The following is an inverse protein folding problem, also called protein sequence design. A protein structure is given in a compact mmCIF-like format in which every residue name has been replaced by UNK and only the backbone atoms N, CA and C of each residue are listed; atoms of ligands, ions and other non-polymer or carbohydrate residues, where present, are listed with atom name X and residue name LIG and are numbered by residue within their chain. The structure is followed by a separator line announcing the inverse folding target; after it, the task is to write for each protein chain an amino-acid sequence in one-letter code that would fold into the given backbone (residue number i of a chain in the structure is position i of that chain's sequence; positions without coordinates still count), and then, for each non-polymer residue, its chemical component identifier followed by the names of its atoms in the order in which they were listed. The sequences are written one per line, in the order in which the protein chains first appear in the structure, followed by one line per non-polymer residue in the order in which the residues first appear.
data_IF_874739857201
#
_entry.id   IF_874739857201
#
_cell.length_a   1.000
_cell.length_b   1.000
_cell.length_c   1.000
_cell.angle_alpha   90.00
_cell.angle_beta   90.00
_cell.angle_gamma   90.00
#
_symmetry.space_group_name_H-M   'P 1'
#
loop_
_entity.id
_entity.type
_entity.pdbx_description
1 polymer ?
#
# COMPACT_ATOMS: atom_id res chain seq x y z
N UNK A 1 11.72 8.52 2.41
CA UNK A 1 12.65 7.01 2.39
C UNK A 1 13.30 6.98 3.89
N UNK A 2 13.14 5.67 4.73
CA UNK A 2 13.45 5.83 6.10
C UNK A 2 13.56 4.42 6.02
N UNK A 3 15.09 3.69 6.04
CA UNK A 3 15.14 2.41 6.48
C UNK A 3 14.86 2.23 7.98
N UNK A 4 14.04 0.67 7.92
CA UNK A 4 13.89 0.27 9.13
C UNK A 4 15.17 -0.52 9.69
N UNK A 5 16.07 -0.49 10.68
CA UNK A 5 17.52 -1.30 10.70
C UNK A 5 17.31 -2.65 11.45
N UNK A 6 16.02 -3.16 12.07
CA UNK A 6 15.88 -4.38 12.94
C UNK A 6 15.46 -5.48 11.82
N UNK A 7 14.66 -4.89 10.87
CA UNK A 7 14.33 -5.71 10.11
C UNK A 7 14.88 -5.94 8.21
N UNK A 8 15.87 -4.97 8.59
CA UNK A 8 16.35 -4.62 7.36
C UNK A 8 15.24 -4.48 5.81
N UNK A 9 14.84 -3.42 6.54
CA UNK A 9 12.92 -3.19 5.39
C UNK A 9 13.60 -1.57 5.01
N UNK A 10 12.46 -0.82 4.62
CA UNK A 10 12.07 0.45 3.86
C UNK A 10 11.06 1.00 3.91
N UNK A 11 11.50 1.88 4.62
CA UNK A 11 9.93 2.49 3.56
C UNK A 11 9.79 3.95 3.14
N UNK A 12 8.80 4.01 2.01
CA UNK A 12 9.58 5.46 1.14
C UNK A 12 7.61 5.39 1.29
N UNK A 13 7.53 6.96 1.26
CA UNK A 13 6.54 7.53 1.07
C UNK A 13 6.47 8.34 -0.40
N UNK A 14 5.62 8.36 -1.11
CA UNK A 14 5.22 9.12 -2.54
C UNK A 14 3.84 9.74 -2.50
N UNK A 15 3.72 10.78 -2.50
CA UNK A 15 2.92 12.04 -2.59
C UNK A 15 2.69 12.42 -4.40
N UNK A 16 1.52 11.91 -4.76
CA UNK A 16 0.99 12.04 -6.34
C UNK A 16 0.01 12.89 -6.24
N UNK A 17 0.16 14.56 -7.21
CA UNK A 17 -0.83 15.38 -7.02
C UNK A 17 -0.88 15.48 -8.62
N UNK A 18 -2.19 15.77 -9.06
CA UNK A 18 -3.12 16.18 -10.25
C UNK A 18 -3.44 17.48 -10.01
N UNK A 19 -3.52 17.89 -10.84
CA UNK A 19 -4.81 19.30 -11.64
C UNK A 19 -5.57 19.22 -12.54
N UNK A 20 -6.82 19.02 -12.14
CA UNK A 20 -7.42 18.98 -13.39
C UNK A 20 -7.84 17.53 -13.80
N UNK A 21 -8.35 16.67 -14.67
CA UNK A 21 -9.41 16.05 -15.32
C UNK A 21 -8.74 14.48 -15.13
N UNK A 22 -7.56 14.46 -14.52
CA UNK A 22 -6.42 13.15 -14.68
C UNK A 22 -6.27 12.63 -13.58
N UNK A 23 -7.01 11.28 -13.41
CA UNK A 23 -6.92 10.41 -11.88
C UNK A 23 -5.10 9.97 -11.68
N UNK A 24 -4.73 10.56 -10.66
CA UNK A 24 -3.31 9.54 -9.74
C UNK A 24 -3.83 8.09 -10.08
N UNK A 25 -4.82 7.90 -9.87
CA UNK A 25 -4.99 6.18 -9.50
C UNK A 25 -4.53 5.71 -10.93
N UNK A 26 -4.12 5.96 -12.34
CA UNK A 26 -3.87 5.37 -13.13
C UNK A 26 -2.33 4.80 -12.90
N UNK A 27 -1.58 5.84 -11.77
CA UNK A 27 -0.28 5.02 -11.78
C UNK A 27 0.28 4.11 -10.56
N UNK A 28 -0.68 3.71 -10.05
CA UNK A 28 -1.05 3.03 -9.12
C UNK A 28 -0.17 1.26 -9.27
N UNK A 29 -0.83 0.55 -10.25
CA UNK A 29 0.08 -0.33 -10.95
C UNK A 29 1.36 -0.20 -10.90
N UNK A 30 1.99 1.44 -11.64
CA UNK A 30 3.23 0.99 -12.15
C UNK A 30 4.06 1.60 -10.81
N UNK A 31 3.64 2.41 -9.71
CA UNK A 31 4.50 2.19 -8.15
C UNK A 31 4.21 1.28 -7.59
N UNK A 32 3.14 0.29 -7.62
CA UNK A 32 3.29 -1.41 -6.85
C UNK A 32 4.31 -1.77 -7.40
N UNK A 33 4.19 -2.14 -8.59
CA UNK A 33 5.44 -3.12 -9.43
C UNK A 33 6.93 -2.38 -9.13
N UNK A 34 6.80 -1.36 -9.17
CA UNK A 34 8.10 -0.60 -9.10
C UNK A 34 9.00 -0.91 -7.71
N UNK A 35 8.05 -0.28 -6.95
CA UNK A 35 8.81 -0.57 -5.45
C UNK A 35 8.40 -2.45 -4.81
N UNK A 36 7.23 -2.75 -5.44
CA UNK A 36 6.97 -4.58 -5.25
C UNK A 36 7.16 -4.51 -3.67
N UNK A 37 6.44 -3.88 -3.21
CA UNK A 37 6.30 -3.42 -1.71
C UNK A 37 5.78 -4.59 -0.79
N UNK A 38 6.13 -5.23 0.26
CA UNK A 38 5.32 -5.96 0.94
C UNK A 38 3.76 -5.57 1.71
N UNK A 39 3.78 -4.08 1.96
CA UNK A 39 2.94 -3.51 2.86
C UNK A 39 3.04 -1.99 1.95
N UNK A 40 1.65 -1.77 1.78
CA UNK A 40 1.22 -1.01 1.00
C UNK A 40 -0.01 0.02 1.74
N UNK A 41 0.42 1.26 2.14
CA UNK A 41 -0.88 1.71 2.67
C UNK A 41 -1.13 3.42 1.29
N UNK A 42 -2.13 3.46 1.22
CA UNK A 42 -2.98 4.21 -0.04
C UNK A 42 -3.92 4.71 0.51
N UNK A 43 -3.55 6.54 0.24
CA UNK A 43 -4.82 7.52 0.66
C UNK A 43 -4.93 7.71 -1.07
N UNK A 44 -6.38 8.27 -0.64
CA UNK A 44 -6.24 8.82 -2.15
C UNK A 44 -7.83 9.41 -1.73
N UNK A 45 -7.46 11.25 -2.01
CA UNK A 45 -8.51 12.53 -1.94
C UNK A 45 -8.55 12.91 -2.88
N UNK A 46 -9.65 13.14 -2.83
CA UNK A 46 -10.16 14.48 -4.28
C UNK A 46 -10.61 15.62 -3.42
N UNK A 47 -9.54 16.76 -3.79
CA UNK A 47 -9.83 17.57 -3.54
C UNK A 47 -10.61 18.87 -4.32
N UNK A 48 -10.98 19.80 -4.49
CA UNK A 48 -11.53 20.99 -5.01
C UNK A 48 -12.78 20.45 -5.97
N UNK A 49 -12.86 21.62 -6.70
CA UNK A 49 -14.37 21.24 -6.84
C UNK A 49 -14.36 22.24 -8.94
N UNK A 50 -14.93 21.90 -9.80
CA UNK A 50 -14.99 22.44 -10.85
C UNK A 50 -16.50 23.69 -11.18
N UNK A 51 -16.45 24.38 -11.50
CA UNK A 51 -17.72 25.19 -11.78
C UNK A 51 -18.18 25.24 -13.23
N UNK A 52 -19.44 24.91 -13.28
CA UNK A 52 -19.87 24.89 -14.71
C UNK A 52 -19.78 26.83 -15.27
N UNK A 53 -20.41 26.80 -16.31
CA UNK A 53 -20.76 28.15 -16.68
C UNK A 53 -21.67 28.90 -15.98
N UNK A 54 -22.36 28.63 -15.49
CA UNK A 54 -23.20 29.04 -14.78
C UNK A 54 -22.77 29.86 -12.89
N UNK A 55 -21.26 29.34 -12.77
CA UNK A 55 -20.58 29.26 -11.39
C UNK A 55 -20.99 28.76 -10.19
N UNK A 56 -22.06 27.72 -10.91
CA UNK A 56 -22.30 26.26 -9.92
C UNK A 56 -20.97 25.34 -9.62
N UNK A 57 -20.86 25.18 -8.35
CA UNK A 57 -20.09 24.29 -7.83
C UNK A 57 -20.13 22.92 -8.59
N UNK A 58 -19.77 22.10 -9.41
CA UNK A 58 -19.59 20.36 -10.08
C UNK A 58 -18.82 20.29 -8.92
N UNK A 59 -18.93 19.27 -8.30
CA UNK A 59 -18.50 17.80 -7.07
C UNK A 59 -18.06 16.99 -8.64
N UNK A 60 -16.65 17.22 -9.17
CA UNK A 60 -16.27 15.71 -9.86
C UNK A 60 -16.77 14.72 -9.20
N UNK A 61 -17.60 13.80 -9.28
CA UNK A 61 -17.99 12.75 -8.76
C UNK A 61 -17.58 11.51 -9.17
N UNK A 62 -16.52 11.58 -8.99
CA UNK A 62 -15.92 10.10 -8.71
C UNK A 62 -16.25 9.60 -7.80
N UNK A 63 -17.72 8.32 -8.70
CA UNK A 63 -17.78 7.38 -8.11
C UNK A 63 -17.03 6.03 -8.00
N UNK A 64 -15.55 6.40 -6.95
CA UNK A 64 -14.74 5.66 -6.66
C UNK A 64 -15.68 4.31 -5.52
N UNK A 65 -15.74 3.30 -5.63
CA UNK A 65 -16.40 2.54 -4.55
C UNK A 65 -14.92 2.04 -3.41
N UNK A 66 -13.95 1.91 -4.22
CA UNK A 66 -12.71 1.46 -3.76
C UNK A 66 -11.31 1.15 -4.63
N UNK A 67 -10.50 2.07 -3.97
CA UNK A 67 -8.90 1.92 -4.51
C UNK A 67 -9.02 1.18 -5.24
N UNK A 68 -9.15 -0.24 -4.42
CA UNK A 68 -9.14 -1.73 -5.00
C UNK A 68 -9.57 -1.71 -6.57
N UNK A 69 -10.07 -1.04 -7.01
CA UNK A 69 -10.86 -1.47 -9.01
C UNK A 69 -9.81 -0.77 -9.71
N UNK A 70 -9.31 -0.17 -9.05
CA UNK A 70 -7.66 0.85 -10.36
C UNK A 70 -6.52 0.26 -10.09
N UNK A 71 -6.60 -1.21 -9.39
CA UNK A 71 -5.70 -1.89 -9.66
C UNK A 71 -5.92 -2.92 -9.88
N UNK A 72 -4.97 -3.67 -10.73
CA UNK A 72 -4.95 -4.69 -11.88
C UNK A 72 -4.90 -5.75 -10.92
N UNK A 73 -6.06 -7.15 -11.39
CA UNK A 73 -6.37 -8.42 -10.66
C UNK A 73 -5.37 -8.90 -10.56
N UNK A 74 -4.64 -9.26 -10.89
CA UNK A 74 -2.87 -9.83 -10.61
C UNK A 74 -2.31 -9.57 -9.97
N UNK A 75 -1.75 -7.86 -9.84
CA UNK A 75 -1.85 -7.73 -8.21
C UNK A 75 -2.26 -8.01 -7.12
N UNK A 76 -3.88 -7.88 -7.02
CA UNK A 76 -4.64 -7.94 -5.94
C UNK A 76 -4.18 -9.59 -5.02
N UNK A 77 -4.18 -9.97 -6.66
CA UNK A 77 -4.18 -11.78 -6.23
C UNK A 77 -2.88 -12.00 -4.96
N UNK A 78 -1.61 -11.07 -5.36
CA UNK A 78 -1.10 -11.49 -4.11
C UNK A 78 -0.96 -10.77 -2.78
N UNK A 79 -2.15 -10.06 -2.58
CA UNK A 79 -2.09 -9.06 -1.45
C UNK A 79 -3.61 -9.64 -0.44
N UNK A 80 -3.73 -9.48 0.49
CA UNK A 80 -4.48 -9.08 1.48
C UNK A 80 -4.97 -7.61 1.54
N UNK A 81 -5.85 -7.44 1.20
CA UNK A 81 -6.02 -5.95 0.87
C UNK A 81 -7.75 -5.66 1.76
N UNK A 82 -7.39 -4.17 2.76
CA UNK A 82 -8.36 -3.46 3.27
C UNK A 82 -8.70 -2.05 3.58
N UNK A 83 -10.00 -2.00 3.06
CA UNK A 83 -10.84 -0.81 2.78
C UNK A 83 -11.00 -0.09 4.34
N UNK A 84 -10.31 0.91 4.59
CA UNK A 84 -10.61 1.54 5.45
C UNK A 84 -12.19 2.43 5.55
N UNK A 85 -13.21 2.53 6.35
CA UNK A 85 -14.07 3.40 5.81
C UNK A 85 -13.56 4.99 6.64
N UNK A 86 -13.29 6.06 6.06
CA UNK A 86 -13.62 7.13 6.76
C UNK A 86 -14.47 7.73 6.29
N UNK A 87 -15.20 8.78 7.44
CA UNK A 87 -16.64 9.18 7.83
C UNK A 87 -16.25 10.42 6.71
N UNK A 88 -15.46 10.82 5.61
CA UNK A 88 -15.75 11.63 5.02
C UNK A 88 -15.64 11.53 3.19
N UNK A 89 -16.45 11.98 2.57
CA UNK A 89 -17.25 11.56 1.30
C UNK A 89 -15.66 11.65 0.39
N UNK A 90 -14.86 11.71 0.21
CA UNK A 90 -13.94 12.49 -0.65
C UNK A 90 -12.55 11.85 -0.42
N UNK A 91 -12.31 10.87 1.04
CA UNK A 91 -11.20 10.45 1.23
C UNK A 91 -11.45 8.86 1.55
N UNK A 92 -10.52 8.14 0.54
CA UNK A 92 -10.42 6.81 0.42
C UNK A 92 -9.21 5.97 1.04
N UNK A 93 -9.34 4.88 1.91
CA UNK A 93 -8.22 4.56 2.82
C UNK A 93 -7.85 2.80 2.45
N UNK A 94 -6.86 2.50 1.87
CA UNK A 94 -6.45 0.97 1.70
C UNK A 94 -5.34 0.54 1.88
N UNK A 95 -5.22 -0.47 2.77
CA UNK A 95 -4.28 -0.99 3.48
C UNK A 95 -3.70 -2.73 2.62
N UNK A 96 -2.87 -2.72 2.11
CA UNK A 96 -2.63 -4.05 1.63
C UNK A 96 -1.31 -4.53 1.87
N UNK A 97 -1.43 -5.99 2.48
CA UNK A 97 -0.31 -6.36 2.54
C UNK A 97 -0.01 -7.67 1.92
N UNK A 98 1.30 -8.66 1.66
CA UNK A 98 1.41 -9.75 1.24
C UNK A 98 0.82 -11.00 1.58
N UNK A 99 0.69 -11.64 0.55
CA UNK A 99 -0.18 -13.37 1.10
C UNK A 99 1.57 -13.83 1.79
N UNK A 100 2.13 -13.86 0.53
CA UNK A 100 3.11 -14.97 0.96
C UNK A 100 4.93 -13.93 0.99
N UNK A 101 5.45 -14.33 1.87
CA UNK A 101 6.67 -13.79 2.37
C UNK A 101 7.87 -14.47 1.97
N UNK A 102 8.52 -14.10 1.10
CA UNK A 102 10.04 -14.06 0.68
C UNK A 102 11.01 -14.51 1.60
N UNK A 103 11.15 -15.01 2.05
CA UNK A 103 12.09 -14.79 3.36
C UNK A 103 13.94 -14.52 3.07
N UNK A 104 14.11 -14.58 2.02
CA UNK A 104 15.39 -14.33 1.20
C UNK A 104 15.46 -12.63 0.78
N UNK A 105 14.43 -12.30 1.00
CA UNK A 105 14.20 -10.69 0.82
C UNK A 105 14.98 -9.99 1.89
N UNK A 106 14.60 -10.96 3.12
CA UNK A 106 15.06 -9.85 4.32
C UNK A 106 16.04 -10.44 4.90
N UNK A 107 16.85 -11.53 4.47
CA UNK A 107 18.02 -12.00 4.89
C UNK A 107 19.27 -11.78 4.10
N UNK A 108 19.89 -10.44 3.78
CA UNK A 108 20.84 -10.10 3.54
C UNK A 108 22.31 -10.82 3.44
N UNK A 109 22.65 -11.16 2.35
CA UNK A 109 23.99 -11.97 2.13
C UNK A 109 24.08 -13.84 3.21
N UNK A 110 22.54 -13.92 3.38
CA UNK A 110 22.94 -15.44 3.86
C UNK A 110 21.65 -15.68 3.36
N UNK A 111 22.23 -17.35 2.47
CA UNK A 111 21.32 -18.19 1.90
C UNK A 111 20.26 -19.12 2.54
N UNK A 112 18.73 -18.66 2.38
CA UNK A 112 17.90 -19.31 3.36
C UNK A 112 17.82 -20.84 3.58
N UNK A 113 17.89 -21.55 2.39
CA UNK A 113 17.75 -23.39 2.29
C UNK A 113 19.56 -23.50 3.11
N UNK A 114 20.41 -23.17 3.49
CA UNK A 114 21.48 -23.38 4.40
C UNK A 114 21.18 -22.74 6.02
N UNK A 115 20.19 -22.41 5.75
CA UNK A 115 19.62 -22.36 7.69
C UNK A 115 18.88 -23.94 8.11
N UNK A 116 19.11 -24.18 9.02
CA UNK A 116 18.10 -25.16 9.80
C UNK A 116 16.69 -24.71 9.23
N UNK A 117 15.79 -25.70 8.95
CA UNK A 117 14.14 -25.39 9.07
C UNK A 117 13.60 -24.98 9.64
N UNK A 118 14.11 -25.18 11.10
CA UNK A 118 13.28 -24.69 12.35
C UNK A 118 13.59 -23.18 12.65
N UNK A 119 15.11 -22.40 12.31
CA UNK A 119 15.05 -21.37 12.14
C UNK A 119 14.40 -20.55 11.50
N UNK A 120 14.47 -21.34 9.86
CA UNK A 120 14.14 -20.32 8.80
C UNK A 120 12.23 -20.43 9.22
N UNK A 121 11.81 -20.91 10.27
CA UNK A 121 10.16 -21.09 10.80
C UNK A 121 10.01 -20.54 11.79
N UNK A 122 11.48 -20.19 12.98
CA UNK A 122 10.99 -19.09 13.74
C UNK A 122 11.26 -17.19 13.35
N UNK A 123 11.85 -17.34 12.33
CA UNK A 123 12.22 -15.85 11.55
C UNK A 123 10.86 -15.50 10.70
N UNK A 124 10.30 -16.38 9.97
CA UNK A 124 8.88 -16.30 9.18
C UNK A 124 8.07 -15.86 10.28
N UNK A 125 7.77 -16.46 11.55
CA UNK A 125 6.76 -16.46 12.25
C UNK A 125 6.93 -14.92 12.92
N UNK A 126 8.06 -14.43 13.06
CA UNK A 126 8.63 -13.46 13.86
C UNK A 126 8.53 -12.29 12.78
N UNK A 127 8.66 -12.82 10.99
CA UNK A 127 8.45 -11.45 10.29
C UNK A 127 6.83 -11.14 9.93
N UNK A 128 6.20 -12.28 9.89
CA UNK A 128 4.88 -12.34 9.52
C UNK A 128 4.39 -11.65 10.76
N UNK A 129 4.53 -11.95 12.35
CA UNK A 129 4.08 -10.92 13.52
C UNK A 129 4.26 -9.15 13.18
N UNK A 130 5.58 -8.92 12.75
CA UNK A 130 5.74 -7.60 12.95
C UNK A 130 4.77 -7.00 11.64
N UNK A 131 4.66 -7.94 10.31
CA UNK A 131 4.15 -7.36 9.07
C UNK A 131 2.62 -7.04 9.72
N UNK A 132 2.10 -8.08 10.51
CA UNK A 132 0.88 -8.00 11.09
C UNK A 132 0.76 -6.89 11.99
N UNK A 133 1.77 -6.34 12.62
CA UNK A 133 1.83 -5.26 13.71
C UNK A 133 1.69 -4.17 12.93
N UNK A 134 2.27 -3.87 11.91
CA UNK A 134 2.65 -2.34 11.22
C UNK A 134 1.46 -1.97 10.20
N UNK A 135 0.92 -3.47 9.45
CA UNK A 135 -0.51 -3.38 9.08
C UNK A 135 -1.62 -2.87 9.63
N UNK A 136 -1.64 -3.17 10.64
CA UNK A 136 -3.13 -2.84 11.92
C UNK A 136 -2.18 -1.80 12.13
N UNK A 137 -1.36 -0.90 12.42
CA UNK A 137 -1.09 0.54 12.43
C UNK A 137 -0.91 0.71 14.09
N UNK A 138 -0.71 -0.40 14.77
CA UNK A 138 -0.15 -0.84 16.04
C UNK A 138 1.56 -0.47 16.65
N UNK A 139 2.12 -0.56 15.63
CA UNK A 139 3.67 -0.16 16.00
C UNK A 139 3.77 1.55 15.13
N UNK A 140 3.66 2.10 16.68
CA UNK A 140 4.31 3.39 16.76
C UNK A 140 6.08 3.40 16.65
N UNK A 141 6.49 3.96 15.56
CA UNK A 141 7.96 4.17 15.59
C UNK A 141 8.31 5.26 16.24
#
# INVERSE_FOLDING_TARGET
YHPETCLATFRVDIDVATCGEITPLSTLDYLIRSFDSDIITMDYRVRGFTRDVDGRKLFMDHHVASIQDYIDPEIMRRYDAVDINVYEANLFHTKMMLKEIDLQNYLFKTDVYELPPTTRLSIMESLRREMIEIFSGRNVF
#
